data_IF_335144642768
#
_entry.id   IF_335144642768
#
_cell.length_a   1.000
_cell.length_b   1.000
_cell.length_c   1.000
_cell.angle_alpha   90.00
_cell.angle_beta   90.00
_cell.angle_gamma   90.00
#
_symmetry.space_group_name_H-M   'P 1'
#
loop_
_entity.id
_entity.type
_entity.pdbx_description
1 polymer ?
#
# COMPACT_ATOMS: atom_id res chain seq x y z
N UNK A 1 -7.98 24.66 -42.68
CA UNK A 1 -9.13 23.93 -42.14
C UNK A 1 -8.83 23.37 -41.25
N UNK A 2 -9.32 23.04 -39.82
CA UNK A 2 -9.00 22.87 -38.50
C UNK A 2 -10.02 22.13 -38.07
N UNK A 3 -9.37 21.04 -37.98
CA UNK A 3 -10.00 19.44 -37.40
C UNK A 3 -9.12 19.81 -35.74
N UNK A 4 -10.80 20.23 -34.85
CA UNK A 4 -10.42 19.51 -33.42
C UNK A 4 -11.09 18.32 -33.09
N UNK A 5 -10.58 17.68 -32.44
CA UNK A 5 -10.72 16.61 -31.97
C UNK A 5 -11.40 16.60 -30.41
N UNK A 6 -12.35 16.50 -29.99
CA UNK A 6 -13.02 16.92 -28.92
C UNK A 6 -12.59 15.55 -27.95
N UNK A 7 -12.30 15.58 -26.25
CA UNK A 7 -11.86 14.65 -25.65
C UNK A 7 -13.59 13.94 -25.36
N UNK A 8 -13.88 12.45 -25.47
CA UNK A 8 -14.91 11.65 -25.57
C UNK A 8 -14.34 11.70 -23.82
N UNK A 9 -15.91 12.10 -22.93
CA UNK A 9 -15.73 12.06 -21.23
C UNK A 9 -16.68 10.81 -21.37
N UNK A 10 -16.56 10.04 -20.10
CA UNK A 10 -17.24 8.99 -19.32
C UNK A 10 -18.36 8.63 -19.28
N UNK A 11 -18.50 7.34 -19.35
CA UNK A 11 -18.59 6.36 -18.62
C UNK A 11 -18.49 5.12 -18.61
N UNK A 12 -18.05 4.04 -17.90
CA UNK A 12 -18.93 2.61 -17.46
C UNK A 12 -18.83 2.37 -15.73
N UNK A 13 -19.30 3.22 -14.83
CA UNK A 13 -19.64 2.50 -13.76
C UNK A 13 -20.72 1.63 -13.37
N UNK A 14 -20.21 0.55 -13.90
CA UNK A 14 -21.50 -0.44 -14.01
C UNK A 14 -20.30 -1.67 -13.29
N UNK A 15 -21.29 -2.12 -11.93
CA UNK A 15 -20.71 -3.21 -11.46
C UNK A 15 -19.17 -3.71 -10.98
N UNK A 16 -19.00 -3.08 -10.05
CA UNK A 16 -18.44 -3.87 -8.66
C UNK A 16 -18.39 -2.88 -7.57
N UNK A 17 -19.52 -2.73 -6.40
CA UNK A 17 -19.19 -2.20 -5.58
C UNK A 17 -18.17 -3.29 -4.34
N UNK A 18 -17.05 -3.39 -4.60
CA UNK A 18 -16.39 -3.70 -3.80
C UNK A 18 -16.34 -2.06 -2.58
N UNK A 19 -16.97 -2.52 -1.68
CA UNK A 19 -16.53 -1.64 -0.01
C UNK A 19 -15.14 -1.92 0.03
N UNK A 20 -14.10 -1.36 -0.85
CA UNK A 20 -12.83 -1.82 -0.47
C UNK A 20 -12.92 -0.01 0.89
N UNK A 21 -12.96 -0.39 1.96
CA UNK A 21 -12.64 0.53 3.29
C UNK A 21 -10.87 0.25 3.23
N UNK A 22 -10.10 0.03 2.65
CA UNK A 22 -9.12 0.58 2.35
C UNK A 22 -7.87 1.63 2.89
N UNK A 23 -8.31 1.78 4.18
CA UNK A 23 -7.79 2.78 5.01
C UNK A 23 -7.12 1.83 6.12
N UNK A 24 -6.07 1.78 6.47
CA UNK A 24 -6.05 1.11 8.14
C UNK A 24 -6.76 2.42 8.84
N UNK A 25 -8.13 1.72 9.39
CA UNK A 25 -9.02 1.94 10.42
C UNK A 25 -8.32 1.18 11.48
N UNK A 26 -7.56 1.82 12.78
CA UNK A 26 -7.65 1.32 13.97
C UNK A 26 -8.98 1.50 14.43
N UNK A 27 -9.97 0.39 14.68
CA UNK A 27 -10.76 0.60 15.15
C UNK A 27 -11.11 0.51 16.47
N UNK A 28 -11.26 1.72 17.31
CA UNK A 28 -10.99 1.87 18.80
C UNK A 28 -12.58 1.94 19.21
N UNK A 29 -13.24 0.37 19.72
CA UNK A 29 -14.49 0.08 20.07
C UNK A 29 -14.63 0.92 21.57
N UNK A 30 -15.37 2.05 21.28
CA UNK A 30 -16.28 2.62 22.51
C UNK A 30 -17.36 2.26 22.76
N UNK A 31 -18.05 1.40 23.60
CA UNK A 31 -19.14 0.94 24.50
C UNK A 31 -19.82 1.75 25.16
N UNK A 32 -20.48 2.69 24.15
CA UNK A 32 -21.41 3.84 24.96
C UNK A 32 -23.20 3.32 24.58
N UNK A 33 -23.39 1.88 25.14
CA UNK A 33 -24.77 1.81 24.95
C UNK A 33 -24.62 1.00 23.18
N UNK A 34 -26.06 1.35 22.75
CA UNK A 34 -26.01 0.60 21.95
C UNK A 34 -24.89 0.78 20.28
N UNK A 35 -24.14 1.73 20.28
CA UNK A 35 -23.81 2.46 19.28
C UNK A 35 -22.21 2.41 19.08
N UNK A 36 -21.95 1.68 18.21
CA UNK A 36 -20.36 1.35 17.59
C UNK A 36 -19.86 2.28 16.78
N UNK A 37 -18.89 3.61 16.93
CA UNK A 37 -18.33 4.42 16.58
C UNK A 37 -16.87 3.85 16.21
N UNK A 38 -16.25 4.70 15.10
CA UNK A 38 -14.95 4.18 14.63
C UNK A 38 -14.06 5.31 14.84
N UNK A 39 -13.18 5.47 15.67
CA UNK A 39 -12.20 6.81 16.17
C UNK A 39 -11.34 6.65 14.97
N UNK A 40 -10.72 7.86 14.01
CA UNK A 40 -9.91 7.44 13.00
C UNK A 40 -8.51 8.38 14.30
N UNK A 41 -7.35 6.89 14.27
CA UNK A 41 -6.42 7.58 14.75
C UNK A 41 -5.04 7.72 13.86
N UNK A 42 -4.09 8.67 13.83
CA UNK A 42 -2.98 8.69 13.86
C UNK A 42 -2.40 7.79 12.90
N UNK A 43 -1.61 7.66 12.00
CA UNK A 43 -0.33 6.70 12.59
C UNK A 43 0.91 7.22 13.05
N UNK A 44 1.63 5.74 13.89
CA UNK A 44 2.94 6.38 14.25
C UNK A 44 4.23 6.74 13.23
N UNK A 45 3.77 6.25 11.86
CA UNK A 45 4.66 6.91 10.80
C UNK A 45 4.50 8.39 10.04
N UNK A 46 3.41 8.77 10.55
CA UNK A 46 3.08 10.77 10.49
C UNK A 46 4.31 11.12 10.38
N UNK A 47 4.66 12.01 9.33
CA UNK A 47 5.61 12.72 9.41
C UNK A 47 7.13 12.54 8.82
N UNK A 48 7.10 11.11 8.98
CA UNK A 48 8.64 10.21 9.25
C UNK A 48 8.63 9.04 7.23
N UNK A 49 7.29 9.48 6.77
CA UNK A 49 7.06 9.57 5.49
C UNK A 49 7.72 9.29 4.97
N UNK A 50 8.89 8.70 3.23
CA UNK A 50 9.67 9.33 2.54
C UNK A 50 9.17 9.82 1.60
N UNK A 51 9.49 11.78 1.23
CA UNK A 51 9.30 12.15 0.00
C UNK A 51 9.81 11.37 -0.96
N UNK A 52 8.81 10.82 -2.13
CA UNK A 52 9.80 10.75 -3.38
C UNK A 52 10.09 11.75 -4.78
N UNK A 53 9.86 13.26 -4.32
CA UNK A 53 9.99 14.01 -5.04
C UNK A 53 11.88 14.17 -5.43
N UNK A 54 11.64 13.76 -6.42
CA UNK A 54 13.61 14.13 -6.96
C UNK A 54 13.86 12.94 -7.14
N UNK A 55 13.91 11.56 -6.86
CA UNK A 55 14.13 10.24 -6.79
C UNK A 55 13.25 9.27 -8.23
N UNK A 56 14.36 8.53 -8.67
CA UNK A 56 14.00 8.43 -10.25
C UNK A 56 13.26 8.81 -11.32
N UNK A 57 12.52 8.28 -11.76
CA UNK A 57 11.84 8.52 -12.89
C UNK A 57 10.24 8.88 -12.33
N UNK A 58 10.14 9.93 -12.27
CA UNK A 58 8.39 10.29 -12.09
C UNK A 58 7.13 9.92 -12.33
N UNK A 59 7.65 9.19 -13.23
CA UNK A 59 6.26 7.86 -14.08
C UNK A 59 6.29 6.33 -13.71
N UNK A 60 7.34 6.43 -13.05
CA UNK A 60 7.17 5.15 -12.24
C UNK A 60 6.41 5.45 -10.49
N UNK A 61 5.61 4.75 -10.01
CA UNK A 61 4.79 5.22 -9.36
C UNK A 61 5.48 4.19 -7.88
N UNK A 62 6.11 3.09 -7.96
CA UNK A 62 6.61 2.02 -7.21
C UNK A 62 7.64 2.76 -6.53
N UNK A 63 7.37 2.96 -4.94
CA UNK A 63 8.62 3.46 -4.22
C UNK A 63 9.55 2.74 -4.33
N UNK A 64 9.89 1.40 -4.32
CA UNK A 64 10.79 0.54 -4.33
C UNK A 64 11.83 0.62 -5.81
N UNK A 65 11.20 0.55 -6.83
CA UNK A 65 12.35 1.16 -8.05
C UNK A 65 12.59 2.24 -7.95
N UNK A 66 11.39 3.69 -7.75
CA UNK A 66 11.94 4.70 -7.79
C UNK A 66 13.23 5.44 -6.77
N UNK A 67 13.30 4.11 -5.52
CA UNK A 67 14.60 4.27 -4.83
C UNK A 67 15.56 3.49 -5.08
N UNK A 68 15.52 2.81 -5.84
CA UNK A 68 16.90 1.87 -6.15
C UNK A 68 16.80 0.93 -5.22
N UNK A 69 15.77 0.35 -4.15
CA UNK A 69 16.08 -0.18 -3.12
C UNK A 69 16.34 -2.10 -3.89
N UNK A 70 17.46 -2.56 -3.68
CA UNK A 70 17.30 -4.25 -3.81
C UNK A 70 16.81 -4.94 -2.22
N UNK A 71 16.11 -5.20 -1.93
CA UNK A 71 15.49 -5.77 -1.14
C UNK A 71 15.70 -7.24 -0.88
N UNK A 72 16.29 -7.64 0.08
CA UNK A 72 16.59 -8.68 0.15
C UNK A 72 15.80 -9.10 1.84
N UNK A 73 15.36 -10.79 1.95
CA UNK A 73 15.08 -11.60 2.96
C UNK A 73 15.63 -11.03 4.31
N UNK A 74 16.79 -10.33 4.40
CA UNK A 74 17.56 -10.08 5.80
C UNK A 74 17.11 -9.01 6.18
N UNK A 75 16.07 -7.88 5.30
CA UNK A 75 15.73 -6.51 5.67
C UNK A 75 14.83 -6.54 6.10
N UNK A 76 14.25 -7.36 7.04
CA UNK A 76 13.41 -7.14 8.33
C UNK A 76 12.49 -6.07 8.25
N UNK A 77 13.22 -4.65 8.66
CA UNK A 77 12.84 -3.37 8.93
C UNK A 77 12.22 -2.94 7.55
N UNK A 78 12.26 -3.13 6.24
CA UNK A 78 11.49 -2.71 4.98
C UNK A 78 10.58 -3.78 4.48
N UNK A 79 10.72 -5.19 5.02
CA UNK A 79 9.57 -6.06 4.53
C UNK A 79 8.48 -5.60 5.69
N UNK A 80 8.95 -5.39 6.61
CA UNK A 80 7.48 -4.94 8.11
C UNK A 80 6.76 -3.73 7.93
N UNK A 81 7.28 -3.15 6.76
CA UNK A 81 6.55 -1.92 6.69
C UNK A 81 5.37 -2.28 5.36
N UNK A 82 5.48 -3.76 5.17
CA UNK A 82 4.48 -4.22 4.03
C UNK A 82 3.73 -5.42 4.49
N UNK A 83 3.76 -5.17 6.05
CA UNK A 83 2.86 -5.92 6.62
C UNK A 83 1.56 -5.70 7.49
N UNK A 84 0.67 -6.14 7.96
CA UNK A 84 -0.32 -5.78 8.50
C UNK A 84 0.16 -6.39 9.65
N UNK A 85 -0.15 -5.91 11.05
CA UNK A 85 0.07 -6.31 12.47
C UNK A 85 -0.09 -7.52 12.64
N UNK A 86 -1.63 -8.71 11.88
CA UNK A 86 -1.51 -10.08 11.78
C UNK A 86 -0.58 -10.46 10.67
N UNK A 87 1.03 -10.06 10.37
CA UNK A 87 2.03 -10.79 9.52
C UNK A 87 1.22 -10.68 8.53
N UNK A 88 0.14 -10.70 7.97
CA UNK A 88 -0.67 -10.35 5.99
C UNK A 88 0.17 -9.37 5.66
N UNK A 89 0.39 -9.59 4.24
CA UNK A 89 1.11 -8.95 3.06
C UNK A 89 -0.59 -8.28 2.78
N UNK A 90 0.39 -6.35 2.58
CA UNK A 90 -0.28 -5.47 2.18
C UNK A 90 -0.97 -5.97 0.54
N UNK A 91 -2.82 -5.48 0.25
CA UNK A 91 -2.40 -5.97 -1.43
C UNK A 91 -1.84 -4.36 -2.14
N UNK A 92 -1.03 -5.01 -3.29
CA UNK A 92 -0.73 -4.10 -4.21
C UNK A 92 -1.44 -2.19 -4.49
N UNK A 93 -2.84 -2.49 -3.82
CA UNK A 93 -3.64 -1.28 -4.27
C UNK A 93 -3.72 -0.45 -3.20
N UNK A 94 -3.03 -0.74 -2.24
CA UNK A 94 -2.47 -0.26 -0.89
C UNK A 94 -1.30 0.53 -0.78
N UNK A 95 -0.11 -0.48 -1.14
CA UNK A 95 1.20 -0.41 -0.83
C UNK A 95 1.56 0.42 -2.16
N UNK A 96 0.96 0.66 -3.27
CA UNK A 96 1.05 1.70 -4.37
C UNK A 96 2.41 0.67 -5.09
N UNK A 97 2.84 -0.67 -5.24
CA UNK A 97 4.25 -1.05 -5.81
C UNK A 97 3.21 -1.65 -6.98
N UNK A 98 4.16 -2.22 -8.11
CA UNK A 98 3.92 -2.54 -9.17
C UNK A 98 3.89 -4.31 -9.11
N UNK A 99 3.55 -5.12 -10.10
CA UNK A 99 3.46 -6.31 -10.07
C UNK A 99 4.56 -7.00 -9.45
N UNK A 100 5.36 -6.94 -10.53
CA UNK A 100 6.70 -7.42 -9.81
C UNK A 100 7.85 -7.30 -8.81
N UNK A 101 7.44 -5.58 -8.24
CA UNK A 101 7.82 -5.71 -7.03
C UNK A 101 7.22 -6.51 -6.07
N UNK A 102 5.81 -6.68 -5.42
CA UNK A 102 4.70 -7.52 -4.94
C UNK A 102 5.30 -8.50 -5.34
N UNK A 103 5.65 -9.16 -6.17
CA UNK A 103 6.12 -10.65 -6.22
C UNK A 103 7.44 -11.14 -5.79
N UNK A 104 8.41 -10.07 -5.59
CA UNK A 104 9.49 -10.11 -5.47
C UNK A 104 9.37 -10.02 -3.65
N UNK A 105 8.48 -8.93 -3.22
CA UNK A 105 8.28 -9.12 -1.87
C UNK A 105 7.81 -10.11 -1.04
N UNK A 106 6.47 -10.60 -1.46
CA UNK A 106 6.08 -12.07 -1.44
C UNK A 106 7.22 -13.21 -1.17
N UNK A 107 7.79 -13.22 -2.20
CA UNK A 107 8.88 -14.42 -2.06
C UNK A 107 9.69 -14.04 -0.58
N UNK A 108 10.34 -12.71 -0.87
CA UNK A 108 11.52 -11.99 0.37
C UNK A 108 10.81 -12.44 1.58
N UNK A 109 9.61 -11.98 1.96
CA UNK A 109 8.56 -12.30 3.28
C UNK A 109 8.93 -14.29 3.31
N UNK A 110 8.29 -14.92 2.79
CA UNK A 110 8.66 -16.11 3.00
C UNK A 110 9.50 -16.92 3.34
N UNK A 111 10.55 -16.05 2.88
CA UNK A 111 12.19 -16.63 2.99
C UNK A 111 12.69 -16.42 4.41
N UNK A 112 12.37 -14.93 4.69
CA UNK A 112 12.56 -14.52 5.77
C UNK A 112 11.72 -15.36 7.12
N UNK A 113 10.50 -15.14 7.02
CA UNK A 113 9.49 -16.39 7.95
C UNK A 113 10.16 -17.85 7.79
N UNK A 114 10.75 -18.47 6.69
CA UNK A 114 11.07 -19.54 7.05
C UNK A 114 12.82 -20.04 8.12
N UNK A 115 13.43 -18.61 7.93
CA UNK A 115 14.80 -18.03 8.29
C UNK A 115 14.55 -17.62 9.44
N UNK A 116 13.10 -17.58 10.26
CA UNK A 116 12.53 -17.11 11.68
C UNK A 116 12.47 -15.95 12.18
N UNK A 117 13.23 -15.06 10.80
CA UNK A 117 13.05 -13.47 11.24
C UNK A 117 12.07 -12.92 11.02
N UNK A 118 10.67 -13.33 10.73
CA UNK A 118 9.40 -12.37 10.70
C UNK A 118 8.72 -13.62 11.44
N UNK A 119 7.94 -12.86 12.51
CA UNK A 119 6.64 -13.94 12.69
C UNK A 119 5.56 -13.27 12.11
#
# INVERSE_FOLDING_TARGET
>A
MALQLYPTKFCSDALRRFLSTSHVRNKKEVYTGKQVEGVLVPSEREGKVVCLDGFGDPRDRDPISRLGLNIRHTDVRILSQFLRPDGTVLPRRISGISCRSQIHLELMIERARKAGKLI
#
